data_IF_736695473218
#
_entry.id   IF_736695473218
#
_cell.length_a   1.000
_cell.length_b   1.000
_cell.length_c   1.000
_cell.angle_alpha   90.00
_cell.angle_beta   90.00
_cell.angle_gamma   90.00
#
_symmetry.space_group_name_H-M   'P 1'
#
loop_
_entity.id
_entity.type
_entity.pdbx_description
1 polymer ?
#
# COMPACT_ATOMS: atom_id res chain seq x y z
N UNK A 1 17.57 5.08 -12.48
CA UNK A 1 17.25 4.81 -11.38
C UNK A 1 16.17 5.75 -10.69
N UNK A 2 14.90 5.63 -11.00
CA UNK A 2 14.09 6.94 -10.17
C UNK A 2 13.68 6.69 -8.91
N UNK A 3 14.63 7.74 -7.71
CA UNK A 3 14.29 7.35 -6.90
C UNK A 3 12.88 8.13 -6.42
N UNK A 4 12.07 7.34 -6.42
CA UNK A 4 10.92 7.25 -5.99
C UNK A 4 10.80 7.57 -4.61
N UNK A 5 9.71 7.99 -3.80
CA UNK A 5 9.58 8.33 -2.49
C UNK A 5 8.96 7.05 -1.66
N UNK A 6 10.21 6.17 -1.16
CA UNK A 6 9.69 5.25 -0.64
C UNK A 6 8.95 4.90 0.99
N UNK A 7 7.98 4.08 1.09
CA UNK A 7 7.31 4.56 2.70
C UNK A 7 6.42 5.45 2.75
N UNK A 8 5.69 5.88 1.19
CA UNK A 8 4.33 6.21 1.53
C UNK A 8 3.19 5.76 0.30
N UNK A 9 2.28 5.48 0.91
CA UNK A 9 1.09 5.30 -0.36
C UNK A 9 0.77 6.33 -1.66
N UNK A 10 0.67 5.92 -2.78
CA UNK A 10 0.87 6.81 -3.99
C UNK A 10 -0.42 7.49 -3.88
N UNK A 11 -1.69 7.52 -2.95
CA UNK A 11 -2.40 8.37 -2.54
C UNK A 11 -3.16 7.88 -1.71
N UNK A 12 -3.86 8.59 -0.43
CA UNK A 12 -4.68 8.39 0.60
C UNK A 12 -5.93 9.36 0.43
N UNK A 13 -6.98 8.98 0.18
CA UNK A 13 -8.59 9.60 0.02
C UNK A 13 -8.73 9.44 1.43
N UNK A 14 -9.88 10.70 2.44
CA UNK A 14 -10.36 10.40 3.34
C UNK A 14 -11.82 11.24 3.13
N UNK A 15 -12.99 10.60 3.08
CA UNK A 15 -14.19 10.97 3.43
C UNK A 15 -14.93 11.69 4.54
N UNK A 16 -14.54 13.06 4.98
CA UNK A 16 -15.03 14.03 6.03
C UNK A 16 -16.77 12.85 6.69
N UNK A 17 -17.52 12.94 5.47
CA UNK A 17 -19.14 12.78 5.68
C UNK A 17 -19.54 11.88 6.58
N UNK A 18 -17.88 10.23 6.10
CA UNK A 18 -18.22 9.24 5.96
C UNK A 18 -17.14 8.56 7.52
N UNK A 19 -16.08 9.22 7.47
CA UNK A 19 -14.98 8.58 8.25
C UNK A 19 -14.19 7.39 7.08
N UNK A 20 -14.58 7.11 6.32
CA UNK A 20 -14.15 6.31 5.61
C UNK A 20 -12.78 6.93 4.63
N UNK A 21 -12.24 5.99 5.38
CA UNK A 21 -10.24 6.18 4.47
C UNK A 21 -9.89 5.34 3.17
N UNK A 22 -9.50 5.60 2.30
CA UNK A 22 -9.01 4.65 0.94
C UNK A 22 -7.55 4.93 0.87
N UNK A 23 -7.01 4.04 0.80
CA UNK A 23 -5.04 3.79 0.58
C UNK A 23 -5.25 2.93 -0.64
N UNK A 24 -4.47 4.11 -1.41
CA UNK A 24 -4.13 3.52 -2.14
C UNK A 24 -2.70 3.10 -3.57
N UNK A 25 -2.46 2.17 -4.09
CA UNK A 25 -1.24 1.50 -4.90
C UNK A 25 -1.09 1.44 -6.44
N UNK A 26 -0.57 2.10 -6.96
CA UNK A 26 -0.89 2.32 -8.73
C UNK A 26 0.52 1.54 -9.02
N UNK A 27 0.11 1.04 -10.23
CA UNK A 27 1.38 0.12 -10.63
C UNK A 27 0.98 0.46 -12.11
N UNK A 28 2.14 0.54 -13.33
CA UNK A 28 1.83 0.66 -14.72
C UNK A 28 3.05 -0.11 -15.13
N UNK A 29 2.06 -0.06 -16.30
CA UNK A 29 3.20 -1.10 -17.83
C UNK A 29 3.57 -2.15 -16.69
N UNK A 30 5.07 -2.66 -17.25
CA UNK A 30 5.70 -3.51 -16.86
C UNK A 30 6.66 -3.61 -15.59
N UNK A 31 5.51 -2.57 -14.57
CA UNK A 31 6.67 -2.29 -13.15
C UNK A 31 5.35 -3.98 -12.72
N UNK A 32 7.35 -4.18 -11.93
CA UNK A 32 7.10 -5.55 -10.68
C UNK A 32 6.29 -4.76 -9.18
N UNK A 33 5.51 -5.90 -9.02
CA UNK A 33 4.94 -5.19 -7.16
C UNK A 33 6.34 -5.45 -6.57
N UNK A 34 6.68 -3.89 -5.75
CA UNK A 34 7.85 -3.90 -4.64
C UNK A 34 7.35 -4.57 -3.94
N UNK A 35 8.63 -4.77 -3.00
CA UNK A 35 8.68 -5.74 -1.82
C UNK A 35 9.46 -4.68 -0.46
N UNK A 36 9.15 -4.97 0.78
CA UNK A 36 9.71 -4.21 1.99
C UNK A 36 10.45 -5.55 2.74
N UNK A 37 11.56 -5.17 3.08
CA UNK A 37 12.24 -6.22 4.43
C UNK A 37 10.90 -5.69 5.64
N UNK A 38 10.51 -6.46 6.41
CA UNK A 38 9.64 -6.11 7.87
C UNK A 38 10.59 -6.64 8.66
N UNK A 39 12.08 -7.20 8.30
CA UNK A 39 12.96 -7.49 9.36
C UNK A 39 13.03 -9.14 9.32
N UNK A 40 14.27 -9.73 9.76
CA UNK A 40 14.86 -11.07 10.42
C UNK A 40 13.47 -11.72 11.09
N UNK A 41 13.30 -12.85 10.35
CA UNK A 41 12.08 -14.11 11.39
C UNK A 41 13.36 -14.86 12.84
N UNK A 42 12.61 -14.26 13.83
CA UNK A 42 13.37 -14.74 14.90
C UNK A 42 13.86 -16.09 15.14
N UNK A 43 12.72 -17.42 14.27
CA UNK A 43 13.53 -18.60 14.17
C UNK A 43 14.43 -19.64 13.43
N UNK A 44 14.77 -18.09 12.17
CA UNK A 44 15.85 -18.68 11.41
C UNK A 44 16.41 -17.65 10.81
N UNK A 45 17.85 -17.29 11.73
CA UNK A 45 18.20 -15.91 11.58
C UNK A 45 19.45 -15.40 9.98
N UNK A 46 18.65 -16.21 9.06
CA UNK A 46 18.67 -16.02 7.19
C UNK A 46 17.38 -16.31 6.72
N UNK A 47 16.18 -15.87 7.16
CA UNK A 47 15.23 -15.74 6.83
C UNK A 47 14.97 -13.94 6.91
N UNK A 48 14.62 -13.24 5.96
CA UNK A 48 13.96 -11.90 6.21
C UNK A 48 12.57 -12.09 5.30
N UNK A 49 11.72 -12.03 6.64
CA UNK A 49 10.26 -11.28 6.06
C UNK A 49 10.09 -10.48 5.14
N UNK A 50 9.54 -10.24 4.08
CA UNK A 50 8.91 -9.57 3.15
C UNK A 50 7.30 -9.73 2.92
N UNK A 51 7.32 -7.81 2.91
CA UNK A 51 5.86 -7.86 2.57
C UNK A 51 6.08 -7.27 1.25
N UNK A 52 4.81 -7.60 0.40
CA UNK A 52 4.46 -7.65 -0.77
C UNK A 52 3.67 -6.07 -0.99
N UNK A 53 4.07 -5.19 -1.99
CA UNK A 53 2.90 -4.23 -1.82
C UNK A 53 1.31 -4.93 -2.61
N UNK A 54 0.04 -4.55 -2.39
CA UNK A 54 -1.05 -5.01 -2.10
C UNK A 54 -1.23 -6.48 -1.23
N UNK A 55 -0.60 -6.36 0.04
CA UNK A 55 -1.00 -7.09 1.14
C UNK A 55 -1.13 -6.26 2.45
N UNK A 56 -1.39 -7.10 3.56
CA UNK A 56 -1.88 -6.00 4.50
C UNK A 56 -0.74 -6.04 5.67
N UNK A 57 0.20 -6.84 5.49
CA UNK A 57 1.43 -6.59 6.03
C UNK A 57 2.52 -5.27 5.38
N UNK A 58 2.08 -5.01 3.90
CA UNK A 58 2.57 -3.90 3.48
C UNK A 58 2.20 -2.55 3.81
N UNK A 59 0.60 -2.39 3.99
CA UNK A 59 -0.13 -1.77 4.40
C UNK A 59 0.12 -1.32 5.49
N UNK A 60 0.72 -2.45 7.01
CA UNK A 60 0.91 -1.51 8.14
C UNK A 60 2.27 -1.48 8.20
N UNK A 61 2.83 -1.78 7.81
CA UNK A 61 4.39 -1.30 7.53
C UNK A 61 4.64 0.17 7.06
N UNK A 62 3.61 0.44 6.43
CA UNK A 62 3.80 2.24 5.60
C UNK A 62 2.87 2.42 6.71
N UNK A 63 2.24 2.36 7.42
CA UNK A 63 1.29 2.67 8.33
C UNK A 63 1.69 3.06 9.23
N UNK A 64 3.01 2.09 9.95
CA UNK A 64 3.61 2.57 11.10
C UNK A 64 4.94 3.89 10.61
N UNK A 65 4.79 3.96 9.66
CA UNK A 65 5.84 5.20 8.76
C UNK A 65 5.00 6.73 8.92
N UNK A 66 3.77 6.57 9.27
CA UNK A 66 2.81 7.54 8.75
C UNK A 66 3.59 8.57 10.68
N UNK A 67 3.70 9.55 10.69
CA UNK A 67 4.32 10.15 12.20
C UNK A 67 2.83 10.35 13.03
N UNK A 68 3.14 9.60 14.21
CA UNK A 68 1.88 9.39 15.10
C UNK A 68 1.18 10.67 15.46
N UNK A 69 1.29 11.74 15.38
CA UNK A 69 0.64 13.27 15.75
C UNK A 69 0.44 13.87 14.87
N UNK A 70 -0.24 13.47 13.57
CA UNK A 70 -0.52 13.77 12.29
C UNK A 70 -1.88 13.94 11.88
N UNK A 71 -2.61 14.72 11.65
CA UNK A 71 -4.05 14.59 11.92
C UNK A 71 -4.42 13.57 10.63
N UNK A 72 -3.80 13.12 9.65
CA UNK A 72 -3.96 12.16 8.87
C UNK A 72 -3.71 10.39 9.35
N UNK A 73 -2.60 10.58 10.42
CA UNK A 73 -2.78 9.14 11.40
C UNK A 73 -3.89 9.09 12.28
N UNK A 74 -4.25 9.88 12.84
CA UNK A 74 -5.33 10.14 13.94
C UNK A 74 -6.45 9.58 13.03
N UNK A 75 -7.23 10.35 11.57
CA UNK A 75 -8.30 10.02 10.79
C UNK A 75 -7.87 8.78 10.21
N UNK A 76 -6.84 7.98 9.83
CA UNK A 76 -6.57 6.88 9.46
C UNK A 76 -6.55 5.83 10.76
N UNK A 77 -6.30 5.92 12.16
CA UNK A 77 -6.60 5.21 13.23
C UNK A 77 -8.03 4.90 13.16
N UNK A 78 -8.75 6.01 13.11
CA UNK A 78 -10.18 6.29 13.57
C UNK A 78 -10.89 5.03 12.54
N UNK A 79 -10.63 5.21 11.11
CA UNK A 79 -11.21 4.78 9.94
C UNK A 79 -10.51 2.87 10.82
N UNK A 80 -9.35 2.41 10.50
CA UNK A 80 -8.84 1.16 10.70
C UNK A 80 -10.37 0.77 12.33
N UNK A 81 -10.30 1.49 13.17
CA UNK A 81 -11.25 1.12 14.44
C UNK A 81 -12.05 0.51 14.02
N UNK A 82 -13.14 1.68 13.07
CA UNK A 82 -14.24 1.64 12.46
C UNK A 82 -14.41 0.61 11.37
N UNK A 83 -13.33 -0.32 10.87
CA UNK A 83 -13.69 -0.82 9.75
C UNK A 83 -14.00 0.06 8.65
N UNK A 84 -13.67 0.89 8.47
CA UNK A 84 -14.09 2.02 7.31
C UNK A 84 -12.36 2.28 6.45
N UNK A 85 -11.46 1.50 6.31
CA UNK A 85 -10.54 1.72 5.63
C UNK A 85 -10.12 0.55 4.87
N UNK A 86 -9.87 1.26 3.64
CA UNK A 86 -9.72 0.54 2.77
C UNK A 86 -8.65 0.32 1.42
N UNK A 87 -7.80 -0.55 1.57
CA UNK A 87 -6.76 -0.60 1.11
C UNK A 87 -6.69 -1.25 -0.66
N UNK A 88 -6.51 -0.32 -1.50
CA UNK A 88 -6.63 -0.85 -2.85
C UNK A 88 -5.47 -0.93 -3.71
N UNK A 89 -5.20 -2.19 -4.28
CA UNK A 89 -4.02 -1.86 -5.46
C UNK A 89 -4.24 -1.53 -7.13
N UNK A 90 -4.33 -0.93 -7.28
CA UNK A 90 -4.17 -0.63 -8.44
C UNK A 90 -3.38 -0.78 -9.97
N UNK A 91 -3.44 -2.10 -10.51
CA UNK A 91 -2.31 -2.46 -11.76
C UNK A 91 -2.50 -1.89 -13.11
N UNK A 92 -2.43 -1.57 -13.97
CA UNK A 92 -2.67 -1.53 -15.45
C UNK A 92 -1.53 -1.92 -15.81
N UNK A 93 -1.49 -3.23 -16.56
CA UNK A 93 -0.14 -3.44 -17.71
C UNK A 93 -0.45 -2.78 -19.32
N UNK A 94 0.77 -2.49 -19.54
CA UNK A 94 0.92 -2.34 -21.37
C UNK A 94 1.21 -3.56 -21.99
N UNK A 95 0.49 -3.38 -23.04
CA UNK A 95 0.91 -4.72 -24.03
C UNK A 95 2.07 -4.07 -24.35
N UNK A 96 2.59 -5.44 -25.86
CA UNK A 96 4.01 -4.97 -26.12
C UNK A 96 3.69 -3.77 -27.66
N UNK A 97 2.46 -3.34 -28.12
CA UNK A 97 2.32 -2.32 -28.68
C UNK A 97 2.13 -0.99 -28.00
N UNK A 98 2.16 -0.98 -26.87
CA UNK A 98 1.93 0.14 -25.82
C UNK A 98 0.74 0.21 -25.70
N UNK A 99 -0.48 -0.64 -26.15
CA UNK A 99 -2.14 -0.44 -25.90
C UNK A 99 -1.88 -1.29 -24.05
N UNK A 100 -3.51 -0.62 -24.01
CA UNK A 100 -3.52 -0.96 -22.51
C UNK A 100 -4.05 -2.70 -22.26
N UNK A 101 -3.35 -3.33 -21.67
CA UNK A 101 -3.23 -4.50 -21.33
C UNK A 101 -4.37 -4.76 -20.32
N UNK A 102 -4.26 -6.01 -19.37
CA UNK A 102 -4.92 -6.35 -18.37
C UNK A 102 -4.85 -5.13 -17.29
N UNK A 103 -5.83 -5.20 -16.77
CA UNK A 103 -6.50 -4.34 -15.35
C UNK A 103 -6.42 -4.98 -14.41
N UNK A 104 -5.90 -4.92 -12.67
CA UNK A 104 -5.98 -5.55 -11.70
C UNK A 104 -5.98 -4.34 -10.77
N UNK A 105 -7.45 -5.07 -10.67
CA UNK A 105 -7.70 -4.48 -9.19
C UNK A 105 -7.82 -5.05 -7.98
N UNK A 106 -7.15 -4.78 -6.80
CA UNK A 106 -7.35 -5.78 -5.65
C UNK A 106 -7.48 -4.75 -4.55
N UNK A 107 -8.69 -5.33 -3.58
CA UNK A 107 -9.19 -4.82 -2.41
C UNK A 107 -8.77 -5.41 -1.16
N UNK A 108 -8.16 -5.18 0.15
CA UNK A 108 -7.62 -5.50 1.21
C UNK A 108 -8.56 -5.13 2.04
N UNK A 109 -9.38 -5.91 2.97
CA UNK A 109 -10.08 -5.58 3.94
C UNK A 109 -9.63 -5.45 5.38
#
# INVERSE_FOLDING_TARGET
MGGGKTGQFDRIYYNEGTGEVVLVECKGGSAGLGQRNLGKVAEDDNKIQVAQQGTEQYRDDLLSKIPEKSDLSNKIKEALLDENLNYILFKQKLKDDGSLGDLLIKNFE
#
